data_IF_549657999598
#
_entry.id   IF_549657999598
#
_cell.length_a   1.000
_cell.length_b   1.000
_cell.length_c   1.000
_cell.angle_alpha   90.00
_cell.angle_beta   90.00
_cell.angle_gamma   90.00
#
_symmetry.space_group_name_H-M   'P 1'
#
loop_
_entity.id
_entity.type
_entity.pdbx_description
1 polymer ?
#
# COMPACT_ATOMS: atom_id res chain seq x y z
N UNK A 1 -70.03 -10.90 55.59
CA UNK A 1 -69.90 -11.81 54.42
C UNK A 1 -68.60 -11.14 54.19
N UNK A 2 -67.15 -12.15 54.58
CA UNK A 2 -65.96 -13.28 53.36
C UNK A 2 -66.24 -12.47 52.36
N UNK A 3 -65.45 -12.01 51.52
CA UNK A 3 -63.48 -12.85 51.59
C UNK A 3 -62.67 -12.15 51.00
N UNK A 4 -61.28 -12.79 50.79
CA UNK A 4 -59.95 -12.03 51.16
C UNK A 4 -58.81 -11.48 50.62
N UNK A 5 -58.05 -11.07 51.03
CA UNK A 5 -56.69 -10.72 50.46
C UNK A 5 -54.97 -11.58 51.14
N UNK A 6 -55.04 -12.56 50.97
CA UNK A 6 -53.62 -13.10 51.81
C UNK A 6 -52.90 -13.55 50.70
N UNK A 7 -51.42 -14.23 51.02
CA UNK A 7 -50.36 -14.24 50.35
C UNK A 7 -49.53 -14.18 49.06
N UNK A 8 -48.01 -13.87 49.26
CA UNK A 8 -47.45 -14.74 50.10
C UNK A 8 -45.76 -14.30 49.18
N UNK A 9 -45.22 -14.78 50.16
CA UNK A 9 -43.44 -14.64 50.06
C UNK A 9 -43.04 -15.52 49.46
N UNK A 10 -42.97 -15.85 47.81
CA UNK A 10 -41.57 -16.92 47.42
C UNK A 10 -40.30 -16.11 46.96
N UNK A 11 -39.64 -16.95 47.74
CA UNK A 11 -38.01 -17.02 47.35
C UNK A 11 -37.62 -17.70 46.17
N UNK A 12 -36.50 -17.33 45.12
CA UNK A 12 -36.17 -17.84 44.07
C UNK A 12 -34.56 -18.52 44.72
N UNK A 13 -34.36 -19.51 44.53
CA UNK A 13 -33.19 -20.41 44.72
C UNK A 13 -32.07 -20.54 43.41
N UNK A 14 -31.20 -20.12 43.48
CA UNK A 14 -30.37 -20.36 42.26
C UNK A 14 -29.48 -21.52 42.64
N UNK A 15 -29.76 -22.97 41.69
CA UNK A 15 -28.92 -24.01 41.66
C UNK A 15 -27.91 -24.29 40.82
N UNK A 16 -27.30 -24.37 40.62
CA UNK A 16 -25.58 -24.34 39.67
C UNK A 16 -25.80 -26.15 38.98
N UNK A 17 -25.75 -25.92 37.42
CA UNK A 17 -25.79 -26.99 37.08
C UNK A 17 -24.02 -27.02 36.53
N UNK A 18 -23.89 -28.55 37.24
CA UNK A 18 -22.83 -28.70 36.90
C UNK A 18 -22.76 -30.15 35.88
N UNK A 19 -22.48 -30.51 34.74
CA UNK A 19 -22.57 -31.16 33.22
C UNK A 19 -21.02 -31.74 33.17
N UNK A 20 -20.79 -32.66 33.92
CA UNK A 20 -19.74 -33.89 33.63
C UNK A 20 -20.07 -34.33 32.00
N UNK A 21 -18.79 -34.21 31.50
CA UNK A 21 -19.14 -34.99 30.25
C UNK A 21 -17.52 -35.77 30.59
N UNK A 22 -17.41 -36.91 30.49
CA UNK A 22 -16.59 -38.27 30.54
C UNK A 22 -15.85 -38.16 29.10
N UNK A 23 -15.05 -38.01 29.34
CA UNK A 23 -13.51 -38.70 28.35
C UNK A 23 -14.26 -40.19 28.36
N UNK A 24 -13.97 -40.90 27.12
CA UNK A 24 -13.78 -42.16 26.69
C UNK A 24 -14.38 -42.27 24.96
N UNK A 25 -13.57 -42.06 24.20
CA UNK A 25 -13.67 -42.53 22.62
C UNK A 25 -11.96 -43.05 22.38
N UNK A 26 -11.81 -44.12 22.20
CA UNK A 26 -10.96 -45.26 21.80
C UNK A 26 -10.29 -44.90 20.67
N UNK A 27 -9.32 -45.76 20.08
CA UNK A 27 -8.69 -45.08 18.96
C UNK A 27 -9.10 -45.15 17.47
N UNK A 28 -9.33 -44.34 16.52
CA UNK A 28 -9.12 -44.15 15.45
C UNK A 28 -7.79 -43.62 15.04
N UNK A 29 -6.37 -43.75 14.16
CA UNK A 29 -5.33 -43.06 14.07
C UNK A 29 -6.28 -41.44 13.40
N UNK A 30 -5.68 -40.88 14.59
CA UNK A 30 -6.27 -39.36 14.06
C UNK A 30 -5.47 -38.76 12.96
N UNK A 31 -6.88 -38.19 12.13
CA UNK A 31 -6.29 -37.43 11.16
C UNK A 31 -5.92 -36.19 11.61
N UNK A 32 -5.10 -36.27 11.83
CA UNK A 32 -4.19 -34.89 12.41
C UNK A 32 -4.31 -33.86 11.55
N UNK A 33 -5.28 -32.54 11.75
CA UNK A 33 -5.72 -31.38 10.74
C UNK A 33 -4.24 -30.85 10.75
N UNK A 34 -3.57 -30.46 9.98
CA UNK A 34 -2.50 -29.45 9.41
C UNK A 34 -2.74 -28.25 10.24
N UNK A 35 -1.38 -27.69 11.00
CA UNK A 35 -0.91 -26.91 11.72
C UNK A 35 -1.49 -25.09 11.63
N UNK A 36 -2.75 -24.40 12.27
CA UNK A 36 -3.01 -23.28 11.74
C UNK A 36 -2.27 -22.60 11.79
N UNK A 37 -1.72 -21.77 10.83
CA UNK A 37 -0.35 -20.68 10.55
C UNK A 37 -0.56 -19.43 10.89
N UNK A 38 -1.75 -19.28 11.81
CA UNK A 38 -2.08 -18.74 12.61
C UNK A 38 -1.96 -18.29 14.11
N UNK A 39 -1.91 -19.54 14.22
CA UNK A 39 -1.00 -20.14 16.00
C UNK A 39 0.28 -20.15 15.78
N UNK A 40 1.04 -20.97 14.75
CA UNK A 40 2.72 -20.80 14.51
C UNK A 40 3.33 -19.30 14.52
N UNK A 41 2.71 -18.47 13.61
CA UNK A 41 2.35 -16.99 13.66
C UNK A 41 2.49 -16.27 14.92
N UNK A 42 1.57 -16.39 16.19
CA UNK A 42 1.53 -16.38 17.72
C UNK A 42 2.49 -16.69 18.09
N UNK A 43 2.48 -17.75 18.37
CA UNK A 43 3.85 -18.75 19.01
C UNK A 43 5.51 -17.70 18.78
N UNK A 44 5.29 -17.60 17.53
CA UNK A 44 6.58 -16.81 16.89
C UNK A 44 6.62 -15.40 17.32
N UNK A 45 5.70 -14.81 17.50
CA UNK A 45 6.03 -13.29 18.27
C UNK A 45 6.02 -13.38 19.56
N UNK A 46 5.81 -14.31 20.17
CA UNK A 46 6.34 -14.68 21.53
C UNK A 46 7.39 -15.48 21.66
N UNK A 47 8.34 -16.11 20.74
CA UNK A 47 9.41 -16.67 21.06
C UNK A 47 9.63 -17.15 19.24
N UNK A 48 11.14 -17.18 19.04
CA UNK A 48 11.65 -17.55 18.32
C UNK A 48 11.75 -18.79 17.12
N UNK A 49 11.56 -19.67 17.97
CA UNK A 49 11.48 -20.98 17.61
C UNK A 49 10.01 -21.82 18.13
N UNK A 50 9.00 -22.05 17.53
CA UNK A 50 8.08 -22.96 17.49
C UNK A 50 8.50 -24.33 16.77
N UNK A 51 7.78 -25.81 17.71
CA UNK A 51 7.83 -26.70 17.37
C UNK A 51 6.28 -27.66 17.47
N UNK A 52 6.17 -28.07 16.44
CA UNK A 52 4.52 -28.63 16.72
C UNK A 52 4.31 -29.52 17.55
N UNK A 53 3.10 -30.29 18.21
CA UNK A 53 2.86 -30.98 19.14
C UNK A 53 3.33 -32.31 18.22
N UNK A 54 2.97 -32.20 17.40
CA UNK A 54 2.90 -33.71 15.75
C UNK A 54 4.30 -33.47 15.37
N UNK A 55 5.43 -32.86 15.20
CA UNK A 55 6.46 -32.91 14.87
C UNK A 55 7.40 -32.87 16.39
N UNK A 56 7.26 -33.21 17.89
CA UNK A 56 8.05 -33.19 18.46
C UNK A 56 8.93 -34.64 18.24
N UNK A 57 9.04 -35.46 17.56
CA UNK A 57 9.91 -36.32 17.28
C UNK A 57 11.11 -35.82 16.75
N UNK A 58 11.00 -34.98 15.81
CA UNK A 58 12.27 -34.17 15.43
C UNK A 58 12.69 -33.02 15.67
N UNK A 59 12.41 -32.21 17.07
CA UNK A 59 12.89 -31.30 17.78
C UNK A 59 12.42 -31.49 19.13
N UNK A 60 13.46 -32.12 20.10
CA UNK A 60 12.77 -32.34 21.67
C UNK A 60 12.52 -30.85 21.93
N UNK A 61 11.91 -30.51 23.20
CA UNK A 61 11.59 -29.47 23.83
C UNK A 61 13.26 -28.50 24.51
N UNK A 62 14.02 -29.21 25.13
CA UNK A 62 15.04 -29.12 25.45
C UNK A 62 16.13 -28.22 24.14
N UNK A 63 16.14 -29.06 23.04
CA UNK A 63 16.79 -28.47 21.93
C UNK A 63 15.97 -27.43 21.75
N UNK A 64 14.79 -27.32 21.33
CA UNK A 64 13.45 -26.53 20.74
C UNK A 64 14.07 -24.97 21.83
N UNK A 65 14.33 -25.18 23.33
CA UNK A 65 14.81 -23.90 24.30
C UNK A 65 16.18 -23.55 24.19
N UNK A 66 16.97 -24.21 23.85
CA UNK A 66 18.11 -23.72 23.58
C UNK A 66 18.62 -23.46 22.04
N UNK A 67 18.19 -23.93 21.08
CA UNK A 67 18.02 -23.06 19.85
C UNK A 67 17.39 -21.35 19.97
N UNK A 68 16.07 -21.41 20.74
CA UNK A 68 15.69 -20.23 21.45
C UNK A 68 16.29 -19.43 22.12
N UNK A 69 17.22 -19.27 22.93
CA UNK A 69 18.02 -19.10 23.39
C UNK A 69 19.39 -18.34 23.04
N UNK A 70 19.82 -19.26 22.46
CA UNK A 70 20.90 -19.01 20.88
C UNK A 70 20.67 -17.62 20.16
N UNK A 71 19.26 -17.48 19.77
CA UNK A 71 18.53 -16.66 18.94
C UNK A 71 18.28 -15.19 19.51
N UNK A 72 17.81 -15.72 20.82
CA UNK A 72 17.30 -14.43 21.74
C UNK A 72 18.80 -13.73 22.45
N UNK A 73 19.98 -14.45 22.59
CA UNK A 73 21.29 -13.91 22.94
C UNK A 73 22.14 -13.16 22.18
N UNK A 74 21.74 -13.40 20.82
CA UNK A 74 22.00 -13.06 19.80
C UNK A 74 21.47 -11.49 19.19
N UNK A 75 20.20 -11.37 19.92
CA UNK A 75 19.63 -10.06 19.67
C UNK A 75 19.00 -10.23 17.77
N UNK A 76 18.76 -11.15 17.83
CA UNK A 76 18.42 -11.11 16.11
C UNK A 76 17.18 -11.53 15.49
N UNK A 77 16.45 -11.13 14.45
CA UNK A 77 15.43 -11.53 13.78
C UNK A 77 15.10 -12.92 13.16
N UNK A 78 15.47 -13.75 13.82
CA UNK A 78 15.79 -15.32 13.57
C UNK A 78 14.48 -16.05 13.76
N UNK A 79 13.08 -16.33 12.73
CA UNK A 79 12.34 -17.29 12.99
C UNK A 79 12.53 -18.88 12.91
N UNK A 80 12.01 -19.58 13.29
CA UNK A 80 12.55 -21.03 13.27
C UNK A 80 10.95 -22.09 13.45
N UNK A 81 10.13 -22.44 12.57
CA UNK A 81 9.49 -23.32 12.68
C UNK A 81 9.38 -24.75 12.16
N UNK A 82 8.90 -25.91 13.46
CA UNK A 82 9.05 -27.35 12.93
C UNK A 82 7.61 -27.75 12.72
N UNK A 83 7.17 -27.79 11.53
CA UNK A 83 5.44 -28.38 11.41
C UNK A 83 5.91 -29.88 10.83
N UNK A 84 4.51 -30.57 10.97
CA UNK A 84 4.48 -31.88 10.52
C UNK A 84 4.25 -32.82 8.75
N UNK A 85 4.64 -33.46 8.70
CA UNK A 85 5.05 -33.91 7.28
C UNK A 85 3.69 -33.73 6.08
N UNK A 86 2.52 -33.57 6.90
CA UNK A 86 1.20 -33.02 5.61
C UNK A 86 1.14 -31.88 6.05
N UNK A 87 1.82 -31.24 6.36
CA UNK A 87 1.81 -29.65 6.55
C UNK A 87 1.73 -28.73 4.63
N UNK A 88 0.77 -28.08 4.39
CA UNK A 88 0.34 -27.93 3.37
C UNK A 88 1.47 -26.69 2.90
N UNK A 89 2.70 -26.66 1.97
CA UNK A 89 3.84 -25.49 1.99
C UNK A 89 3.46 -24.74 1.25
N UNK A 90 2.41 -24.40 0.56
CA UNK A 90 2.07 -23.18 -0.27
C UNK A 90 1.61 -22.32 0.22
N UNK A 91 2.38 -21.57 -0.60
CA UNK A 91 2.18 -19.98 0.35
C UNK A 91 2.96 -20.44 2.26
N UNK A 92 3.28 -21.22 2.61
CA UNK A 92 3.69 -21.49 4.17
C UNK A 92 4.73 -19.89 4.63
N UNK A 93 5.55 -19.81 3.60
CA UNK A 93 6.21 -18.90 4.88
C UNK A 93 5.75 -17.30 4.57
N UNK A 94 5.28 -17.17 3.40
CA UNK A 94 4.52 -15.99 3.17
C UNK A 94 3.30 -16.08 3.74
N UNK A 95 2.62 -16.46 4.44
CA UNK A 95 1.20 -16.66 5.19
C UNK A 95 2.00 -16.51 6.64
N UNK A 96 3.16 -17.00 6.52
CA UNK A 96 4.00 -16.99 8.08
C UNK A 96 4.46 -15.82 8.74
N UNK A 97 5.11 -15.32 7.19
CA UNK A 97 5.63 -13.60 7.68
C UNK A 97 4.33 -12.85 7.57
N UNK A 98 3.11 -12.90 6.92
CA UNK A 98 2.29 -12.25 6.99
C UNK A 98 1.47 -11.80 8.38
N UNK A 99 1.16 -13.54 8.42
CA UNK A 99 0.47 -13.09 10.27
C UNK A 99 1.54 -13.20 11.54
N UNK A 100 2.82 -13.24 11.26
CA UNK A 100 3.32 -13.11 12.65
C UNK A 100 3.72 -11.05 12.09
N UNK A 101 3.85 -10.42 11.37
CA UNK A 101 3.81 -8.93 10.94
C UNK A 101 5.31 -8.53 11.45
N UNK A 102 6.39 -9.80 11.62
CA UNK A 102 7.87 -9.07 11.89
C UNK A 102 8.51 -9.35 10.46
N UNK A 103 9.37 -8.17 10.66
CA UNK A 103 10.44 -8.22 9.85
C UNK A 103 11.80 -8.92 9.81
N UNK A 104 11.83 -10.37 9.12
CA UNK A 104 13.07 -11.40 9.71
C UNK A 104 12.99 -12.29 8.62
N UNK A 105 14.34 -12.74 9.11
CA UNK A 105 14.37 -14.40 8.27
C UNK A 105 13.70 -15.95 9.42
N UNK A 106 12.47 -16.48 8.09
CA UNK A 106 11.77 -17.63 8.80
C UNK A 106 12.38 -18.38 7.79
N UNK A 107 12.98 -19.66 8.74
CA UNK A 107 12.99 -20.63 8.60
C UNK A 107 11.56 -22.33 8.94
N UNK A 108 11.55 -22.86 7.80
CA UNK A 108 10.29 -23.72 8.40
C UNK A 108 11.23 -25.21 7.32
N UNK A 109 10.42 -26.23 8.59
CA UNK A 109 10.99 -27.70 8.46
C UNK A 109 9.85 -28.28 8.60
N UNK A 110 9.34 -28.98 7.44
CA UNK A 110 8.00 -29.63 6.81
C UNK A 110 8.51 -30.84 6.89
N UNK A 111 8.87 -32.00 7.80
CA UNK A 111 8.86 -33.32 7.74
C UNK A 111 9.99 -33.66 7.32
N UNK A 112 11.29 -33.97 6.47
CA UNK A 112 12.24 -33.94 6.04
C UNK A 112 12.91 -32.22 4.99
N UNK A 113 11.75 -32.03 4.39
CA UNK A 113 12.28 -31.01 4.30
C UNK A 113 12.15 -29.52 4.57
N UNK A 114 12.94 -28.64 3.90
CA UNK A 114 13.57 -27.49 4.93
C UNK A 114 13.23 -26.24 3.62
N UNK A 115 13.39 -25.31 3.80
CA UNK A 115 13.24 -23.85 2.60
C UNK A 115 13.08 -22.75 4.19
N UNK A 116 13.77 -21.07 3.55
CA UNK A 116 13.52 -20.28 4.07
C UNK A 116 13.50 -19.00 3.23
N UNK A 117 12.88 -18.44 3.80
CA UNK A 117 12.66 -16.47 3.52
C UNK A 117 12.90 -15.40 4.15
N UNK A 118 13.46 -14.31 3.94
CA UNK A 118 13.45 -13.10 4.45
C UNK A 118 13.04 -12.14 3.81
N UNK A 119 12.89 -11.03 4.63
CA UNK A 119 12.86 -9.71 4.00
C UNK A 119 14.05 -9.15 3.40
N UNK A 120 14.06 -8.55 2.58
CA UNK A 120 15.67 -8.37 1.66
C UNK A 120 15.94 -7.16 3.08
N UNK A 121 15.62 -6.22 3.63
CA UNK A 121 15.75 -5.36 4.55
C UNK A 121 16.75 -6.25 5.57
N UNK A 122 16.47 -7.34 5.64
CA UNK A 122 17.50 -8.57 6.68
C UNK A 122 18.35 -9.41 6.24
N UNK A 123 17.83 -9.91 4.98
CA UNK A 123 18.89 -10.29 3.84
C UNK A 123 18.17 -10.52 2.74
N UNK A 124 19.63 -10.55 2.07
CA UNK A 124 19.76 -10.69 0.14
C UNK A 124 18.38 -12.20 -0.14
N UNK A 125 17.88 -12.41 -1.24
CA UNK A 125 17.68 -13.60 -1.56
C UNK A 125 18.57 -14.10 -1.94
N UNK A 126 19.75 -14.37 -2.05
CA UNK A 126 20.74 -15.08 -3.08
C UNK A 126 21.21 -15.60 -1.47
N UNK A 127 21.91 -14.52 -0.48
CA UNK A 127 22.01 -15.20 0.49
C UNK A 127 21.19 -16.22 1.66
N UNK A 128 19.66 -16.06 1.02
CA UNK A 128 19.18 -17.06 1.69
C UNK A 128 18.81 -18.50 0.48
N UNK A 129 19.26 -18.08 -0.30
CA UNK A 129 19.31 -19.64 -1.36
C UNK A 129 20.36 -20.13 -0.97
N UNK A 130 21.75 -19.35 -0.38
CA UNK A 130 22.89 -20.07 -0.66
C UNK A 130 23.06 -20.59 1.11
N UNK A 131 22.32 -20.05 2.37
CA UNK A 131 21.97 -20.45 3.38
C UNK A 131 21.38 -22.13 3.28
N UNK A 132 19.95 -21.87 2.80
CA UNK A 132 18.94 -22.97 2.24
C UNK A 132 19.70 -24.36 1.84
N UNK A 133 20.73 -24.04 0.81
CA UNK A 133 21.55 -25.18 0.10
C UNK A 133 22.90 -25.36 1.51
N UNK A 134 23.20 -24.62 1.73
CA UNK A 134 24.01 -25.12 3.08
C UNK A 134 23.51 -26.06 3.96
N UNK A 135 22.57 -26.18 3.93
CA UNK A 135 21.79 -26.75 5.47
C UNK A 135 21.14 -28.20 4.83
N UNK A 136 20.53 -27.63 3.20
CA UNK A 136 19.74 -29.25 2.87
C UNK A 136 20.90 -30.73 3.02
N UNK A 137 21.93 -30.58 3.47
CA UNK A 137 22.89 -31.86 3.46
C UNK A 137 23.44 -32.46 5.08
N UNK A 138 22.86 -31.80 5.47
CA UNK A 138 22.48 -32.06 7.22
C UNK A 138 21.88 -33.10 7.46
N UNK A 139 22.37 -33.97 8.58
CA UNK A 139 22.30 -35.69 8.57
C UNK A 139 20.74 -35.74 9.47
N UNK A 140 20.32 -34.79 10.36
CA UNK A 140 19.71 -34.70 11.46
C UNK A 140 18.83 -33.33 11.30
N UNK A 141 17.42 -33.54 12.46
CA UNK A 141 16.66 -32.42 12.04
C UNK A 141 17.65 -31.53 13.17
N UNK A 142 18.39 -31.90 14.32
CA UNK A 142 18.76 -30.80 14.87
C UNK A 142 19.91 -29.95 14.48
N UNK A 143 20.84 -30.60 14.29
CA UNK A 143 21.81 -30.38 13.62
C UNK A 143 21.79 -29.17 12.08
N UNK A 144 20.63 -29.74 11.04
CA UNK A 144 20.13 -28.84 10.02
C UNK A 144 19.71 -27.40 10.87
N UNK A 145 18.89 -27.51 11.81
CA UNK A 145 18.00 -26.26 12.51
C UNK A 145 19.63 -25.45 13.42
N UNK A 146 20.43 -26.07 13.56
CA UNK A 146 21.50 -25.41 14.62
C UNK A 146 22.42 -24.78 13.43
N UNK A 147 22.42 -25.75 12.36
CA UNK A 147 23.61 -24.73 11.47
C UNK A 147 22.95 -23.66 10.42
N UNK A 148 21.81 -23.81 10.33
CA UNK A 148 20.78 -22.67 9.70
C UNK A 148 20.74 -21.54 10.57
N UNK A 149 20.79 -21.66 12.43
CA UNK A 149 20.60 -20.31 13.03
C UNK A 149 21.92 -20.15 13.24
N UNK A 150 23.00 -20.71 12.90
CA UNK A 150 24.33 -20.29 13.09
C UNK A 150 25.14 -19.40 12.15
N UNK A 151 24.53 -19.99 11.01
CA UNK A 151 24.98 -19.28 9.83
C UNK A 151 23.84 -18.15 9.36
N UNK A 152 22.96 -17.89 10.13
CA UNK A 152 21.77 -16.76 9.57
C UNK A 152 22.15 -15.78 10.95
N UNK A 153 22.70 -16.50 11.88
CA UNK A 153 22.82 -15.06 13.19
C UNK A 153 24.51 -14.44 12.58
N UNK A 154 25.04 -14.76 11.48
CA UNK A 154 26.44 -14.15 11.04
C UNK A 154 26.52 -13.15 10.02
N UNK A 155 24.76 -12.75 9.32
CA UNK A 155 24.71 -12.29 8.29
C UNK A 155 23.50 -11.77 8.24
N UNK A 156 22.33 -11.85 9.20
CA UNK A 156 21.17 -11.22 9.47
C UNK A 156 21.56 -10.10 10.34
N UNK A 157 20.85 -9.03 9.15
CA UNK A 157 20.56 -7.61 9.62
C UNK A 157 18.98 -7.47 10.69
N UNK A 158 19.15 -6.47 11.50
CA UNK A 158 17.92 -6.10 12.36
C UNK A 158 18.50 -6.81 13.61
N UNK A 159 17.38 -6.31 14.58
CA UNK A 159 17.17 -6.82 16.29
C UNK A 159 16.15 -7.66 16.26
N UNK A 160 16.44 -8.65 17.45
CA UNK A 160 15.11 -9.28 17.91
C UNK A 160 13.65 -8.60 18.44
N UNK A 161 12.75 -9.17 18.17
CA UNK A 161 11.28 -8.59 18.76
C UNK A 161 11.77 -7.97 20.68
N UNK A 162 10.99 -6.95 20.84
CA UNK A 162 11.00 -6.30 22.07
C UNK A 162 10.61 -7.54 22.95
N UNK A 163 9.65 -8.24 22.46
CA UNK A 163 8.58 -9.42 23.29
C UNK A 163 9.47 -10.34 23.65
N UNK A 164 10.43 -10.58 22.87
CA UNK A 164 11.65 -11.55 23.25
C UNK A 164 12.89 -11.24 24.51
N UNK A 165 12.30 -9.52 24.89
CA UNK A 165 13.28 -9.48 26.00
C UNK A 165 13.05 -9.61 26.99
N UNK A 166 11.73 -9.80 28.04
CA UNK A 166 11.49 -9.80 29.07
C UNK A 166 11.61 -11.24 29.83
N UNK A 167 12.79 -11.97 29.79
CA UNK A 167 12.77 -13.66 30.32
C UNK A 167 13.44 -13.65 30.74
N UNK A 168 14.38 -12.60 31.71
CA UNK A 168 15.69 -13.14 32.48
C UNK A 168 15.87 -12.22 33.70
N UNK A 169 15.56 -12.68 35.00
CA UNK A 169 16.17 -12.92 35.80
C UNK A 169 15.34 -13.31 37.28
N UNK A 170 15.60 -14.85 37.57
CA UNK A 170 14.54 -15.00 39.18
C UNK A 170 14.53 -14.24 40.46
N UNK A 171 13.81 -13.74 40.70
CA UNK A 171 13.06 -14.55 41.88
C UNK A 171 11.67 -14.27 42.42
N UNK A 172 10.85 -14.47 43.09
CA UNK A 172 9.51 -15.21 43.48
C UNK A 172 8.60 -13.69 42.76
N UNK A 173 7.71 -14.57 42.22
CA UNK A 173 6.62 -13.86 41.93
C UNK A 173 5.66 -12.96 42.53
N UNK A 174 5.95 -12.16 43.08
CA UNK A 174 4.95 -11.22 44.45
C UNK A 174 3.91 -11.06 43.43
N UNK A 175 2.80 -11.15 44.04
CA UNK A 175 1.73 -10.80 43.38
C UNK A 175 0.96 -9.31 43.04
N UNK A 176 1.79 -8.55 43.38
CA UNK A 176 2.14 -7.02 43.31
C UNK A 176 2.95 -6.79 41.60
N UNK A 177 3.78 -7.48 41.10
CA UNK A 177 4.74 -7.29 40.05
C UNK A 177 4.02 -7.56 38.91
N UNK A 178 2.74 -8.05 38.94
CA UNK A 178 1.53 -8.60 37.79
C UNK A 178 0.81 -7.25 37.52
N UNK A 179 0.93 -6.59 38.86
CA UNK A 179 -0.06 -5.15 38.07
C UNK A 179 0.58 -4.18 37.91
N UNK A 180 2.04 -4.01 37.94
CA UNK A 180 3.01 -3.11 38.13
C UNK A 180 3.47 -3.07 36.45
N UNK A 181 3.89 -4.54 36.14
CA UNK A 181 3.80 -5.07 34.67
C UNK A 181 2.45 -4.46 33.53
N UNK A 182 1.54 -5.29 33.95
CA UNK A 182 0.17 -4.91 33.39
C UNK A 182 -0.33 -3.68 32.89
N UNK A 183 0.50 -2.34 34.68
CA UNK A 183 0.25 -1.41 34.04
C UNK A 183 1.32 -0.53 32.92
N UNK A 184 2.44 -0.70 33.02
CA UNK A 184 3.54 -0.87 31.69
C UNK A 184 3.18 -1.00 30.56
N UNK A 185 2.71 -2.69 30.46
CA UNK A 185 2.45 -3.05 28.97
C UNK A 185 1.37 -2.18 28.40
N UNK A 186 -0.41 -1.57 29.71
CA UNK A 186 -1.06 -1.26 29.16
C UNK A 186 -0.56 0.17 28.84
N UNK A 187 0.51 0.74 29.49
CA UNK A 187 0.53 2.54 28.98
C UNK A 187 1.08 2.00 28.07
N UNK A 188 2.21 1.81 27.35
CA UNK A 188 3.16 1.11 26.52
C UNK A 188 2.47 1.18 25.33
N UNK A 189 1.61 -0.04 25.05
CA UNK A 189 0.57 -0.30 24.07
C UNK A 189 -0.76 1.22 24.27
N UNK A 190 -1.11 1.41 25.04
CA UNK A 190 -2.13 3.02 24.93
C UNK A 190 -0.91 4.07 24.32
N UNK A 191 0.16 4.03 24.60
CA UNK A 191 0.96 5.34 23.85
C UNK A 191 1.28 5.46 22.38
N UNK A 192 1.58 3.81 21.98
CA UNK A 192 1.90 3.19 20.91
C UNK A 192 0.65 3.76 19.82
N UNK A 193 -0.41 3.12 20.84
CA UNK A 193 -1.75 3.66 19.65
C UNK A 193 -2.12 4.52 20.00
N UNK A 194 -2.39 5.36 20.80
CA UNK A 194 -2.29 6.89 21.01
C UNK A 194 -0.98 7.96 20.02
N UNK A 195 0.21 7.05 19.70
CA UNK A 195 1.09 7.56 18.94
C UNK A 195 0.27 7.17 17.14
N UNK A 196 -0.02 6.12 16.71
CA UNK A 196 -0.81 5.87 15.45
C UNK A 196 -1.66 6.40 15.32
N UNK A 197 -2.86 6.46 16.18
CA UNK A 197 -4.37 7.05 16.02
C UNK A 197 -4.16 8.75 16.47
N UNK A 198 -2.61 9.34 16.42
CA UNK A 198 -2.21 11.04 16.18
C UNK A 198 -1.79 11.31 15.00
N UNK A 199 -0.46 10.04 14.19
CA UNK A 199 -0.34 9.99 13.29
C UNK A 199 -1.72 10.39 12.20
N UNK A 200 -2.45 8.88 12.30
CA UNK A 200 -3.31 8.42 12.10
C UNK A 200 -4.70 10.05 11.11
N UNK A 201 -4.51 10.89 12.61
CA UNK A 201 -6.12 12.17 12.88
C UNK A 201 -4.89 13.55 12.27
N UNK A 202 -3.58 13.46 12.17
CA UNK A 202 -2.96 14.11 11.70
C UNK A 202 -3.00 13.84 10.45
N UNK A 203 -2.49 12.69 9.54
CA UNK A 203 -2.64 12.66 8.49
C UNK A 203 -3.84 13.16 7.94
N UNK A 204 -5.01 12.47 8.45
CA UNK A 204 -6.50 12.54 7.91
C UNK A 204 -6.84 14.38 7.89
N UNK A 205 -6.24 15.18 8.81
CA UNK A 205 -6.09 16.34 8.68
C UNK A 205 -5.34 17.11 7.97
N UNK A 206 -4.67 16.72 7.49
CA UNK A 206 -3.41 17.48 6.24
C UNK A 206 -4.25 17.22 5.12
N UNK A 207 -4.04 15.77 4.86
CA UNK A 207 -5.33 15.35 3.60
C UNK A 207 -6.92 16.02 3.64
N UNK A 208 -7.27 16.56 4.61
CA UNK A 208 -8.51 17.65 4.28
C UNK A 208 -7.93 19.20 4.17
N UNK A 209 -6.79 19.33 4.52
CA UNK A 209 -6.31 20.64 4.59
C UNK A 209 -5.81 20.94 2.71
N UNK A 210 -5.19 19.91 2.48
CA UNK A 210 -4.79 19.79 1.03
C UNK A 210 -5.78 19.59 0.06
N UNK A 211 -7.34 18.89 0.27
CA UNK A 211 -8.57 19.00 -0.47
C UNK A 211 -9.14 20.14 -0.58
N UNK A 212 -8.91 21.34 0.84
CA UNK A 212 -9.44 22.12 1.04
C UNK A 212 -8.95 23.15 -0.13
N UNK A 213 -7.93 23.12 0.05
CA UNK A 213 -6.44 23.87 -1.32
C UNK A 213 -7.09 23.56 -2.67
N UNK A 214 -7.35 22.41 -2.68
CA UNK A 214 -7.60 22.09 -4.29
C UNK A 214 -9.04 22.34 -4.24
N UNK A 215 -9.40 22.23 -3.41
CA UNK A 215 -11.52 22.69 -3.65
C UNK A 215 -11.43 24.26 -4.49
N UNK A 216 -10.92 25.77 -3.62
CA UNK A 216 -10.85 26.59 -4.63
C UNK A 216 -9.99 26.12 -5.48
N UNK A 217 -9.76 25.43 -6.05
CA UNK A 217 -8.77 25.52 -7.94
C UNK A 217 -9.99 25.01 -8.69
N UNK A 218 -10.29 23.65 -7.85
CA UNK A 218 -11.32 22.81 -9.03
C UNK A 218 -12.33 23.76 -8.78
N UNK A 219 -12.87 24.70 -8.15
CA UNK A 219 -14.30 25.27 -7.99
C UNK A 219 -14.22 26.41 -9.41
N UNK A 220 -13.09 27.08 -9.19
CA UNK A 220 -13.21 27.80 -10.54
C UNK A 220 -12.66 27.23 -11.78
N UNK A 221 -12.30 26.15 -12.04
CA UNK A 221 -12.32 25.42 -13.21
C UNK A 221 -13.79 24.70 -13.65
N UNK A 222 -14.36 24.31 -12.55
CA UNK A 222 -15.80 24.16 -12.68
C UNK A 222 -16.67 25.40 -13.24
N UNK A 223 -16.55 26.49 -12.56
CA UNK A 223 -17.39 27.40 -12.78
C UNK A 223 -17.35 28.12 -14.26
N UNK A 224 -15.93 27.78 -14.54
CA UNK A 224 -15.11 28.18 -15.75
C UNK A 224 -15.43 27.64 -17.37
N UNK A 225 -15.72 26.20 -16.55
CA UNK A 225 -16.86 25.70 -17.71
C UNK A 225 -18.17 25.45 -17.86
N UNK A 226 -18.29 25.82 -16.82
CA UNK A 226 -19.77 26.31 -16.55
C UNK A 226 -20.47 27.57 -17.40
N UNK A 227 -19.33 28.17 -17.47
CA UNK A 227 -19.38 29.64 -18.11
C UNK A 227 -19.08 29.77 -19.51
N UNK A 228 -18.56 28.22 -19.91
CA UNK A 228 -18.69 27.94 -21.19
C UNK A 228 -18.98 27.57 -22.40
N UNK A 229 -20.26 26.72 -21.21
CA UNK A 229 -20.90 26.25 -21.54
C UNK A 229 -22.14 27.18 -21.62
N UNK A 230 -22.19 28.13 -21.17
CA UNK A 230 -23.44 29.34 -20.87
C UNK A 230 -23.11 30.10 -22.34
N UNK A 231 -21.69 30.26 -22.36
CA UNK A 231 -21.14 31.47 -23.90
C UNK A 231 -21.39 30.80 -24.92
N UNK A 232 -21.61 29.46 -25.11
CA UNK A 232 -21.44 28.63 -26.35
C UNK A 232 -22.83 28.93 -26.88
N UNK A 233 -22.53 29.37 -28.41
CA UNK A 233 -23.66 29.80 -29.32
C UNK A 233 -24.56 28.82 -30.10
N UNK A 234 -24.54 27.52 -29.37
CA UNK A 234 -25.36 26.51 -29.58
C UNK A 234 -26.38 25.43 -29.10
N UNK A 235 -27.92 25.42 -30.22
CA UNK A 235 -29.17 25.34 -29.40
C UNK A 235 -29.52 24.13 -30.14
N UNK A 236 -29.33 23.04 -29.21
CA UNK A 236 -29.61 21.67 -29.40
C UNK A 236 -30.58 21.32 -30.73
N UNK A 237 -32.08 22.54 -30.67
CA UNK A 237 -33.00 22.13 -31.25
C UNK A 237 -32.96 23.60 -33.05
N UNK A 238 -31.42 24.14 -33.35
CA UNK A 238 -31.64 25.33 -34.42
C UNK A 238 -31.26 24.12 -35.64
N UNK A 239 -31.54 24.92 -36.18
CA UNK A 239 -31.37 24.07 -38.11
C UNK A 239 -30.03 23.80 -38.12
N UNK A 240 -29.64 22.44 -38.30
CA UNK A 240 -28.31 22.38 -38.80
C UNK A 240 -27.73 21.54 -37.70
N UNK A 241 -27.98 21.70 -36.45
CA UNK A 241 -27.78 20.68 -35.31
C UNK A 241 -27.95 18.64 -35.69
N UNK A 242 -27.35 18.04 -36.07
CA UNK A 242 -27.39 16.56 -36.39
C UNK A 242 -27.35 16.13 -35.09
N UNK A 243 -27.45 14.73 -35.09
CA UNK A 243 -27.35 13.58 -33.83
C UNK A 243 -26.03 13.73 -33.23
N UNK A 244 -24.84 13.78 -34.32
CA UNK A 244 -23.76 13.84 -33.60
C UNK A 244 -23.56 14.96 -32.77
N UNK A 245 -23.89 15.99 -33.33
CA UNK A 245 -23.24 17.85 -32.61
C UNK A 245 -24.04 17.55 -31.29
N UNK A 246 -25.58 17.16 -31.14
CA UNK A 246 -26.58 17.25 -29.94
C UNK A 246 -25.74 15.80 -29.44
N UNK A 247 -24.68 14.65 -29.22
CA UNK A 247 -24.26 13.89 -28.41
C UNK A 247 -23.19 14.51 -28.14
N UNK A 248 -22.45 15.18 -28.99
CA UNK A 248 -21.06 16.20 -28.28
C UNK A 248 -21.95 17.04 -27.67
N UNK A 249 -22.66 17.71 -27.52
CA UNK A 249 -23.13 18.74 -26.67
C UNK A 249 -23.52 17.87 -24.98
N UNK A 250 -24.32 17.06 -25.74
CA UNK A 250 -24.98 16.19 -24.35
C UNK A 250 -23.79 15.80 -22.95
N UNK A 251 -22.55 14.97 -23.89
CA UNK A 251 -21.65 14.77 -23.16
C UNK A 251 -20.70 15.47 -22.41
N UNK A 252 -20.71 17.10 -23.22
CA UNK A 252 -19.99 18.18 -22.35
C UNK A 252 -21.46 18.52 -20.75
N UNK A 253 -22.42 18.63 -21.28
CA UNK A 253 -23.32 18.85 -19.86
C UNK A 253 -23.16 17.35 -19.38
N UNK A 254 -23.37 16.62 -19.80
CA UNK A 254 -22.75 15.12 -18.56
C UNK A 254 -21.77 15.39 -17.71
N UNK A 255 -20.50 15.89 -18.61
CA UNK A 255 -19.29 16.11 -18.09
C UNK A 255 -19.34 16.85 -16.78
N UNK A 256 -20.27 18.35 -17.23
CA UNK A 256 -20.00 19.37 -15.88
C UNK A 256 -21.05 19.04 -15.07
N UNK A 257 -22.07 18.06 -15.11
CA UNK A 257 -22.58 17.87 -14.19
C UNK A 257 -21.82 16.54 -13.20
N UNK A 258 -20.99 15.48 -13.65
CA UNK A 258 -20.42 14.73 -13.40
C UNK A 258 -18.97 15.47 -12.14
N UNK A 259 -18.44 16.09 -13.16
CA UNK A 259 -17.31 16.78 -12.51
C UNK A 259 -18.06 17.56 -11.29
N UNK A 260 -19.15 17.92 -11.10
CA UNK A 260 -20.32 19.01 -9.97
C UNK A 260 -20.21 17.14 -8.59
N UNK A 261 -20.70 16.62 -9.11
CA UNK A 261 -21.21 15.10 -8.11
C UNK A 261 -20.12 14.87 -7.82
N UNK A 262 -18.30 14.33 -8.74
CA UNK A 262 -17.91 13.81 -7.89
C UNK A 262 -16.59 15.04 -6.92
N UNK A 263 -16.83 16.43 -7.01
CA UNK A 263 -16.96 17.29 -6.14
C UNK A 263 -17.05 17.28 -5.08
N UNK A 264 -18.50 17.24 -5.29
CA UNK A 264 -19.24 16.83 -3.57
C UNK A 264 -19.25 15.65 -3.45
N UNK A 265 -19.12 14.74 -3.44
CA UNK A 265 -18.16 13.49 -3.15
C UNK A 265 -17.06 13.21 -2.54
N UNK A 266 -16.09 14.38 -3.24
CA UNK A 266 -14.50 14.36 -2.70
C UNK A 266 -14.44 14.34 -1.28
N UNK A 267 -13.65 13.31 -0.72
CA UNK A 267 -13.31 13.37 0.57
C UNK A 267 -11.91 12.85 1.33
N UNK A 268 -10.89 12.35 -0.02
CA UNK A 268 -9.56 12.83 -0.08
C UNK A 268 -8.99 13.96 -1.47
N UNK A 269 -8.05 14.08 -1.43
CA UNK A 269 -7.42 14.86 -2.47
C UNK A 269 -7.38 13.85 -4.06
N UNK A 270 -7.06 12.73 -3.96
CA UNK A 270 -6.75 11.77 -4.73
C UNK A 270 -8.33 11.69 -5.93
N UNK A 271 -9.47 12.11 -4.79
CA UNK A 271 -10.33 12.16 -5.65
C UNK A 271 -10.80 13.39 -6.69
N UNK A 272 -9.96 14.52 -6.48
CA UNK A 272 -10.18 15.45 -7.26
C UNK A 272 -9.56 15.00 -9.16
N UNK A 273 -8.98 14.33 -8.99
CA UNK A 273 -8.35 13.70 -10.65
C UNK A 273 -9.51 13.21 -11.24
N UNK A 274 -10.63 12.29 -10.50
CA UNK A 274 -11.73 11.99 -11.59
C UNK A 274 -12.64 13.00 -12.17
N UNK A 275 -12.69 14.35 -11.17
CA UNK A 275 -12.95 15.45 -11.31
C UNK A 275 -12.36 16.51 -12.51
N UNK A 276 -10.94 17.11 -12.55
CA UNK A 276 -10.53 17.45 -13.94
C UNK A 276 -10.34 16.49 -15.02
N UNK A 277 -10.54 15.01 -14.66
CA UNK A 277 -10.61 14.10 -16.00
C UNK A 277 -11.68 14.78 -16.66
N UNK A 278 -13.50 14.57 -15.73
CA UNK A 278 -14.37 14.74 -16.28
C UNK A 278 -14.35 16.41 -17.16
N UNK A 279 -14.02 17.20 -16.56
CA UNK A 279 -13.47 18.40 -17.39
C UNK A 279 -12.66 18.65 -18.56
N UNK A 280 -12.21 17.97 -18.07
CA UNK A 280 -11.51 17.77 -19.62
C UNK A 280 -11.51 16.78 -20.70
N UNK A 281 -12.68 16.21 -20.71
CA UNK A 281 -13.25 15.27 -20.81
C UNK A 281 -14.82 15.80 -22.08
N UNK A 282 -15.42 16.71 -21.09
CA UNK A 282 -16.21 18.00 -21.57
C UNK A 282 -15.48 18.83 -22.30
N UNK A 283 -14.48 19.32 -22.47
CA UNK A 283 -13.73 20.61 -23.40
C UNK A 283 -13.18 19.81 -24.43
N UNK A 284 -12.84 18.34 -24.58
CA UNK A 284 -12.76 17.58 -25.77
C UNK A 284 -14.19 17.56 -26.57
N UNK A 285 -15.38 17.55 -25.82
CA UNK A 285 -16.20 16.98 -26.62
C UNK A 285 -16.93 18.34 -27.42
N UNK A 286 -16.80 19.57 -26.96
CA UNK A 286 -16.69 20.79 -27.08
C UNK A 286 -16.17 21.12 -28.47
N UNK A 287 -14.98 20.44 -28.25
CA UNK A 287 -13.85 20.77 -28.98
C UNK A 287 -14.14 19.85 -31.27
N UNK A 288 -15.21 19.01 -30.19
CA UNK A 288 -15.35 17.84 -31.44
C UNK A 288 -16.95 18.84 -32.10
N UNK A 289 -17.62 19.26 -31.16
CA UNK A 289 -18.64 19.96 -31.64
C UNK A 289 -18.63 21.09 -32.30
N UNK A 290 -17.51 22.05 -32.24
CA UNK A 290 -16.81 23.29 -33.15
C UNK A 290 -16.07 22.65 -34.52
N UNK A 291 -15.62 21.78 -34.33
CA UNK A 291 -15.34 20.91 -35.21
C UNK A 291 -16.59 20.21 -36.48
N UNK A 292 -17.22 19.81 -36.00
CA UNK A 292 -18.53 19.22 -36.59
C UNK A 292 -19.20 20.65 -37.26
N UNK A 293 -19.37 21.92 -36.75
CA UNK A 293 -20.21 22.92 -37.29
C UNK A 293 -19.38 23.86 -38.25
N UNK A 294 -18.07 23.65 -37.82
CA UNK A 294 -16.87 23.89 -38.95
C UNK A 294 -16.93 23.44 -40.10
N UNK A 295 -17.72 22.02 -40.10
CA UNK A 295 -16.91 21.11 -41.11
C UNK A 295 -15.74 20.77 -41.38
N UNK A 296 -15.40 21.01 -40.21
CA UNK A 296 -13.61 20.39 -40.22
C UNK A 296 -13.52 18.93 -39.85
N UNK A 297 -12.32 18.43 -40.31
CA UNK A 297 -11.76 16.54 -39.71
C UNK A 297 -12.14 17.12 -37.93
N UNK A 298 -12.68 16.05 -37.55
CA UNK A 298 -12.63 15.41 -35.91
C UNK A 298 -11.30 15.67 -35.62
N UNK A 299 -10.91 16.63 -34.17
CA UNK A 299 -9.67 16.25 -33.49
C UNK A 299 -9.27 14.85 -32.55
N UNK A 300 -7.86 14.32 -33.11
CA UNK A 300 -7.49 13.67 -31.92
C UNK A 300 -7.39 14.07 -30.42
N UNK A 301 -7.51 12.82 -30.03
CA UNK A 301 -7.63 13.09 -28.45
C UNK A 301 -6.54 13.50 -27.65
N UNK A 302 -5.81 14.70 -27.60
CA UNK A 302 -5.09 15.25 -26.93
C UNK A 302 -4.63 15.93 -25.46
N UNK A 303 -3.90 15.50 -24.80
CA UNK A 303 -4.04 16.51 -23.41
C UNK A 303 -4.35 17.70 -23.49
N UNK A 304 -4.57 18.43 -22.60
CA UNK A 304 -4.85 19.68 -22.61
C UNK A 304 -3.77 20.98 -22.56
N UNK A 305 -4.01 22.53 -22.87
CA UNK A 305 -3.03 22.91 -23.18
C UNK A 305 -1.92 23.14 -21.64
N UNK A 306 -0.95 22.84 -21.70
CA UNK A 306 0.17 22.76 -20.65
C UNK A 306 0.23 24.02 -19.77
N UNK A 307 -0.01 25.13 -20.42
CA UNK A 307 0.11 26.66 -19.87
C UNK A 307 -1.18 26.66 -18.83
N UNK A 308 -2.36 26.68 -19.42
CA UNK A 308 -3.62 26.39 -18.20
C UNK A 308 -4.46 25.70 -19.46
N UNK A 309 -4.54 24.37 -18.15
CA UNK A 309 -5.74 23.21 -18.80
C UNK A 309 -6.88 23.66 -18.99
N UNK A 310 -7.35 24.84 -18.70
CA UNK A 310 -8.87 25.28 -19.07
C UNK A 310 -8.95 25.89 -20.25
N UNK A 311 -7.95 25.91 -21.35
CA UNK A 311 -7.61 26.20 -23.06
C UNK A 311 -8.43 25.40 -23.29
N UNK A 312 -8.61 23.96 -23.27
CA UNK A 312 -8.76 23.15 -23.41
C UNK A 312 -7.90 22.09 -24.61
N UNK A 313 -7.95 21.18 -25.15
CA UNK A 313 -7.67 19.88 -26.15
C UNK A 313 -6.06 21.20 -26.80
N UNK A 314 -5.15 20.41 -26.53
CA UNK A 314 -4.09 20.73 -27.56
C UNK A 314 -4.06 20.73 -28.86
N UNK A 315 -2.99 21.34 -29.79
CA UNK A 315 -2.95 21.37 -31.31
C UNK A 315 -1.46 21.10 -31.70
N UNK A 316 -0.82 21.25 -30.86
CA UNK A 316 0.59 21.17 -30.99
C UNK A 316 1.79 20.46 -30.02
N UNK A 317 2.81 20.42 -30.00
CA UNK A 317 3.40 20.59 -29.00
C UNK A 317 4.44 21.64 -29.54
N UNK A 318 5.00 22.22 -28.84
CA UNK A 318 6.12 23.60 -28.94
C UNK A 318 7.35 23.12 -27.88
N UNK A 319 8.44 23.87 -28.58
CA UNK A 319 9.84 23.70 -27.49
C UNK A 319 9.19 24.90 -26.25
N UNK A 320 9.33 24.74 -25.19
CA UNK A 320 9.45 25.94 -24.22
C UNK A 320 10.67 25.73 -22.79
N UNK A 321 11.40 26.78 -23.19
CA UNK A 321 11.92 26.94 -22.10
C UNK A 321 11.42 27.87 -21.03
N UNK A 322 10.97 27.37 -19.96
CA UNK A 322 11.31 27.82 -18.17
C UNK A 322 12.43 28.77 -17.96
N UNK A 323 11.41 29.69 -17.26
CA UNK A 323 12.86 30.37 -16.72
C UNK A 323 14.28 30.19 -15.80
N UNK A 324 14.79 29.73 -16.33
CA UNK A 324 16.01 28.99 -15.43
C UNK A 324 16.17 27.56 -15.51
N UNK A 325 15.63 26.81 -16.59
CA UNK A 325 15.31 26.19 -16.68
C UNK A 325 15.69 25.25 -17.84
N UNK A 326 15.09 24.05 -18.23
CA UNK A 326 15.78 23.44 -19.66
C UNK A 326 14.35 23.49 -20.67
N UNK A 327 14.94 23.34 -21.50
CA UNK A 327 13.98 23.37 -23.11
C UNK A 327 13.15 22.04 -23.34
N UNK A 328 11.91 22.07 -23.45
CA UNK A 328 11.18 21.18 -23.29
C UNK A 328 10.28 21.22 -24.10
N UNK A 329 9.65 20.05 -24.82
CA UNK A 329 8.21 19.88 -25.42
C UNK A 329 7.04 19.67 -24.46
N UNK A 330 6.42 20.78 -24.55
CA UNK A 330 4.89 21.05 -24.04
C UNK A 330 4.04 20.69 -25.04
N UNK A 331 2.36 20.20 -24.56
CA UNK A 331 1.37 20.62 -25.37
C UNK A 331 0.71 21.31 -25.59
N UNK A 332 0.78 22.22 -26.37
CA UNK A 332 -0.04 23.78 -26.57
C UNK A 332 -1.27 23.55 -27.19
N UNK A 333 -2.62 24.48 -26.45
CA UNK A 333 -3.80 24.99 -27.42
C UNK A 333 -3.07 25.83 -28.43
N UNK A 334 -4.05 26.26 -29.70
CA UNK A 334 -3.82 27.03 -30.92
C UNK A 334 -3.50 28.57 -30.32
N UNK A 335 -4.47 28.94 -28.74
CA UNK A 335 -4.11 30.45 -28.64
C UNK A 335 -2.12 30.50 -28.37
N UNK A 336 -1.98 30.09 -27.10
CA UNK A 336 -0.82 29.76 -26.72
C UNK A 336 0.72 29.26 -27.57
N UNK A 337 0.28 28.84 -28.52
CA UNK A 337 0.88 28.25 -29.42
C UNK A 337 1.49 29.85 -30.34
N UNK A 338 0.02 30.56 -30.80
CA UNK A 338 0.33 31.97 -31.36
C UNK A 338 1.10 32.89 -30.77
N UNK A 339 1.22 32.39 -29.10
CA UNK A 339 1.85 34.12 -28.20
C UNK A 339 3.41 33.21 -28.60
N UNK A 340 3.39 32.29 -28.23
CA UNK A 340 5.38 31.58 -28.12
C UNK A 340 5.83 32.44 -29.69
N UNK A 341 5.06 31.72 -30.80
CA UNK A 341 5.31 32.12 -31.75
C UNK A 341 5.61 33.67 -32.56
N UNK A 342 5.37 34.22 -31.77
CA UNK A 342 5.28 36.09 -31.52
C UNK A 342 5.94 36.63 -30.66
N UNK A 343 7.07 35.27 -29.54
CA UNK A 343 7.42 36.17 -28.29
C UNK A 343 7.20 36.68 -27.05
N UNK A 344 5.48 36.32 -27.21
CA UNK A 344 4.91 36.84 -26.01
C UNK A 344 5.06 35.41 -25.02
N UNK A 345 4.40 35.95 -23.48
CA UNK A 345 4.39 35.08 -22.60
C UNK A 345 3.18 34.06 -22.98
N UNK A 346 3.17 32.98 -22.48
CA UNK A 346 1.94 32.02 -22.48
C UNK A 346 1.04 32.48 -21.07
N UNK A 347 -0.47 32.74 -21.43
CA UNK A 347 -1.15 32.44 -20.18
C UNK A 347 -0.79 31.13 -19.29
N UNK A 348 0.01 31.35 -18.11
CA UNK A 348 0.03 30.36 -17.13
C UNK A 348 -1.10 30.09 -16.19
N UNK A 349 -1.45 29.18 -15.91
CA UNK A 349 -2.35 29.00 -14.77
C UNK A 349 -1.35 28.90 -13.70
N UNK A 350 -2.04 30.23 -13.04
CA UNK A 350 -1.38 30.04 -10.95
C UNK A 350 -2.24 29.96 -10.45
N UNK A 351 -1.63 29.26 -9.10
CA UNK A 351 -2.80 28.61 -8.16
C UNK A 351 -1.99 29.37 -6.48
N UNK A 352 -2.31 29.46 -6.12
CA UNK A 352 -2.36 30.26 -4.52
C UNK A 352 -1.42 29.55 -3.76
N UNK A 353 -0.45 29.61 -3.41
CA UNK A 353 0.63 29.02 -2.35
C UNK A 353 1.11 29.99 -1.23
N UNK A 354 1.68 29.85 -0.34
CA UNK A 354 1.69 30.41 1.22
C UNK A 354 3.05 31.63 0.56
N UNK A 355 3.75 31.57 -0.62
CA UNK A 355 4.36 32.21 -1.09
C UNK A 355 4.11 33.50 -2.25
N UNK A 356 2.75 33.28 -2.17
CA UNK A 356 2.05 34.02 -3.58
C UNK A 356 1.41 33.17 -4.19
N UNK A 357 1.04 33.62 -5.57
CA UNK A 357 0.68 32.79 -6.62
C UNK A 357 2.09 32.99 -7.00
N UNK A 358 1.60 31.27 -7.86
CA UNK A 358 2.70 30.21 -8.59
C UNK A 358 2.24 29.48 -9.84
N UNK A 359 2.81 29.61 -10.80
CA UNK A 359 2.72 28.40 -11.64
C UNK A 359 1.98 27.36 -11.18
N UNK A 360 1.23 26.53 -11.39
CA UNK A 360 0.54 25.24 -10.54
C UNK A 360 1.57 23.74 -10.76
N UNK A 361 2.50 23.69 -11.60
CA UNK A 361 3.76 23.40 -11.62
C UNK A 361 4.64 23.65 -10.51
N UNK A 362 4.82 25.11 -10.38
CA UNK A 362 5.81 25.15 -9.24
C UNK A 362 4.94 25.21 -7.46
N UNK A 363 3.45 25.10 -7.59
CA UNK A 363 2.99 25.12 -6.51
C UNK A 363 2.69 24.01 -5.34
N UNK A 364 3.60 23.66 -5.48
CA UNK A 364 3.74 22.28 -4.39
C UNK A 364 3.27 21.16 -4.39
N UNK A 365 3.59 19.53 -3.57
CA UNK A 365 3.01 18.56 -4.05
C UNK A 365 1.29 18.45 -3.61
N UNK A 366 0.30 19.57 -3.05
CA UNK A 366 -0.67 19.50 -2.97
C UNK A 366 -1.36 19.54 -4.05
N UNK A 367 -1.51 19.98 -4.97
CA UNK A 367 -1.78 20.16 -6.52
C UNK A 367 -1.82 19.12 -7.44
N UNK A 368 -0.55 17.92 -6.90
CA UNK A 368 -0.32 16.83 -7.39
C UNK A 368 -1.37 16.13 -8.25
N UNK A 369 -2.69 15.72 -7.71
CA UNK A 369 -3.77 15.42 -8.00
C UNK A 369 -4.70 15.64 -8.60
N UNK A 370 -4.69 17.06 -8.68
CA UNK A 370 -5.65 18.13 -9.36
C UNK A 370 -4.87 18.34 -10.84
N UNK A 371 -4.02 18.56 -11.15
CA UNK A 371 -2.63 18.41 -11.99
C UNK A 371 -2.70 17.20 -12.60
N UNK A 372 -2.77 16.15 -12.07
CA UNK A 372 -2.40 14.67 -12.48
C UNK A 372 -3.85 14.45 -13.34
N UNK A 373 -4.86 14.96 -12.99
CA UNK A 373 -6.09 14.37 -14.09
C UNK A 373 -6.40 14.86 -15.00
N UNK A 374 -5.64 16.11 -15.25
CA UNK A 374 -5.72 17.07 -16.77
C UNK A 374 -4.33 16.25 -17.84
N UNK A 375 -3.35 15.56 -16.81
CA UNK A 375 -2.03 15.33 -17.75
C UNK A 375 -2.32 13.67 -18.00
N UNK A 376 -2.92 13.20 -17.38
CA UNK A 376 -2.36 11.55 -17.07
C UNK A 376 -1.38 11.43 -15.29
N UNK A 377 -1.29 10.43 -14.74
CA UNK A 377 -0.10 9.97 -13.72
C UNK A 377 1.21 10.41 -14.21
N UNK A 378 1.46 10.29 -16.06
CA UNK A 378 2.90 10.02 -16.31
C UNK A 378 3.11 11.30 -16.84
N UNK A 379 2.68 11.94 -17.68
CA UNK A 379 2.79 13.03 -18.85
C UNK A 379 3.30 14.35 -18.34
N UNK A 380 3.03 14.61 -16.89
CA UNK A 380 3.16 16.17 -16.18
C UNK A 380 4.69 15.42 -15.27
N UNK A 381 4.53 14.14 -15.02
CA UNK A 381 6.22 13.91 -14.32
C UNK A 381 7.55 14.22 -15.93
N UNK A 382 7.17 13.18 -16.77
CA UNK A 382 7.85 12.82 -17.53
C UNK A 382 8.27 14.15 -18.64
N UNK A 383 7.00 15.48 -18.39
CA UNK A 383 8.02 17.05 -19.29
C UNK A 383 8.53 17.61 -17.91
N UNK A 384 8.92 16.96 -16.68
CA UNK A 384 9.68 17.49 -15.47
C UNK A 384 10.73 16.75 -15.02
N UNK A 385 11.09 15.54 -15.84
CA UNK A 385 12.17 14.65 -15.75
C UNK A 385 13.63 15.60 -16.15
N UNK A 386 14.51 15.16 -15.19
CA UNK A 386 15.85 16.18 -15.22
C UNK A 386 15.62 17.19 -14.90
N UNK A 387 14.37 18.05 -14.34
CA UNK A 387 14.68 19.32 -13.31
C UNK A 387 14.88 19.22 -12.13
N UNK A 388 15.41 20.11 -11.41
CA UNK A 388 15.06 20.41 -9.73
C UNK A 388 13.53 20.10 -9.40
N UNK A 389 12.38 20.69 -10.41
CA UNK A 389 11.10 20.54 -10.26
C UNK A 389 10.59 19.54 -10.52
N UNK A 390 11.15 18.52 -11.22
CA UNK A 390 10.50 16.95 -10.93
C UNK A 390 11.08 16.79 -10.06
N UNK A 391 12.21 16.82 -9.62
CA UNK A 391 13.02 16.14 -8.19
C UNK A 391 11.97 16.22 -7.12
N UNK A 392 11.07 17.73 -6.97
CA UNK A 392 10.73 18.07 -5.92
C UNK A 392 9.19 17.31 -6.05
N UNK A 393 8.20 17.27 -7.13
CA UNK A 393 7.71 16.29 -7.43
C UNK A 393 7.55 14.96 -7.38
N UNK A 394 8.97 14.44 -7.43
CA UNK A 394 9.31 12.97 -7.31
C UNK A 394 10.15 12.53 -5.94
N UNK A 395 9.84 13.33 -5.38
CA UNK A 395 10.55 13.35 -3.90
C UNK A 395 9.61 12.29 -2.85
N UNK A 396 10.40 11.35 -2.24
CA UNK A 396 10.04 10.30 -1.69
C UNK A 396 8.06 10.57 -0.82
N UNK A 397 8.02 12.03 -0.26
CA UNK A 397 6.46 12.65 0.44
C UNK A 397 5.53 12.69 -0.71
N UNK A 398 6.10 12.71 -2.23
CA UNK A 398 4.78 12.89 -3.36
C UNK A 398 4.40 11.17 -3.27
N UNK A 399 5.53 9.93 -3.27
CA UNK A 399 4.84 8.66 -3.04
C UNK A 399 4.04 8.46 -1.97
N UNK A 400 4.10 8.58 -0.91
CA UNK A 400 4.49 8.12 0.53
C UNK A 400 2.60 8.83 0.59
N UNK A 401 2.20 10.34 0.20
CA UNK A 401 1.36 11.31 0.85
C UNK A 401 0.26 11.16 -0.40
N UNK A 402 0.02 10.56 -1.18
CA UNK A 402 -0.35 10.43 -2.57
C UNK A 402 -1.19 9.57 -3.53
N UNK A 403 -0.53 8.21 -2.76
CA UNK A 403 -0.94 6.81 -3.68
C UNK A 403 -0.01 6.39 -4.51
N UNK A 404 0.75 5.17 -3.61
CA UNK A 404 1.42 3.94 -4.24
C UNK A 404 0.97 3.63 -5.34
N UNK A 405 1.72 3.61 -6.47
CA UNK A 405 1.19 3.28 -7.97
C UNK A 405 2.29 3.03 -8.69
N UNK A 406 3.86 3.57 -8.83
CA UNK A 406 4.58 4.44 -9.39
C UNK A 406 5.57 3.87 -8.62
N UNK A 407 6.60 2.78 -8.73
CA UNK A 407 7.75 1.85 -8.22
C UNK A 407 8.79 2.93 -8.65
N UNK A 408 9.84 3.72 -7.72
CA UNK A 408 10.86 3.69 -8.12
C UNK A 408 11.94 3.44 -7.33
N UNK A 409 12.83 2.44 -6.70
CA UNK A 409 13.02 2.22 -5.77
C UNK A 409 13.90 3.21 -5.04
N UNK A 410 14.35 3.52 -3.35
CA UNK A 410 15.89 4.26 -3.24
C UNK A 410 15.25 5.28 -1.58
N UNK A 411 15.51 3.68 -0.71
CA UNK A 411 15.99 3.81 0.62
C UNK A 411 15.09 4.86 1.65
N UNK A 412 15.00 3.87 3.06
CA UNK A 412 14.93 4.51 4.16
C UNK A 412 13.81 4.70 4.41
N UNK A 413 12.90 3.59 5.68
CA UNK A 413 11.95 3.72 6.73
C UNK A 413 13.23 2.93 7.61
N UNK A 414 13.61 3.34 8.44
CA UNK A 414 14.16 2.61 9.74
C UNK A 414 12.19 2.86 10.79
N UNK A 415 11.83 1.93 11.19
CA UNK A 415 10.70 1.62 11.42
C UNK A 415 9.92 1.23 12.37
N UNK A 416 10.36 0.00 13.32
CA UNK A 416 9.72 -0.76 14.36
C UNK A 416 9.41 -2.20 13.95
N UNK A 417 8.90 -2.82 15.09
CA UNK A 417 9.14 -4.41 15.12
C UNK A 417 7.54 -4.93 14.58
N UNK A 418 6.75 -4.07 13.82
CA UNK A 418 5.65 -4.63 13.04
C UNK A 418 5.48 -3.74 11.78
N UNK A 419 6.61 -4.92 10.72
CA UNK A 419 5.86 -4.32 9.54
C UNK A 419 4.27 -4.52 9.40
N UNK A 420 4.02 -3.91 8.53
CA UNK A 420 2.75 -3.51 8.32
C UNK A 420 2.31 -4.52 7.19
N UNK A 421 0.85 -4.50 6.04
CA UNK A 421 0.72 -5.02 4.97
C UNK A 421 1.17 -5.06 3.79
N UNK A 422 2.45 -3.98 4.16
CA UNK A 422 3.06 -3.11 2.99
C UNK A 422 4.56 -3.63 2.24
N UNK A 423 4.71 -5.10 2.97
CA UNK A 423 6.05 -6.05 3.16
C UNK A 423 5.76 -6.57 1.68
N UNK A 424 7.01 -6.18 0.95
CA UNK A 424 7.43 -7.04 -0.90
C UNK A 424 7.16 -8.62 -0.38
N UNK A 425 5.70 -8.88 -0.92
CA UNK A 425 5.64 -10.38 -1.05
C UNK A 425 6.56 -11.31 -2.04
N UNK A 426 7.39 -10.50 -3.31
CA UNK A 426 7.93 -11.37 -3.67
C UNK A 426 9.11 -11.96 -2.92
N UNK A 427 9.47 -11.30 -2.23
CA UNK A 427 11.02 -11.92 -1.21
C UNK A 427 10.36 -13.06 -0.60
N UNK A 428 9.26 -13.53 -0.64
CA UNK A 428 8.54 -14.76 -0.04
C UNK A 428 8.49 -15.47 -1.13
N UNK A 429 7.98 -15.31 -2.19
CA UNK A 429 7.62 -15.97 -3.66
C UNK A 429 8.85 -16.88 -4.03
N UNK A 430 8.63 -18.17 -3.57
CA UNK A 430 9.56 -19.25 -4.15
C UNK A 430 9.30 -20.23 -3.18
N UNK A 431 9.07 -21.83 -3.16
CA UNK A 431 8.74 -22.60 -2.86
C UNK A 431 9.33 -24.15 -2.35
N UNK A 432 9.09 -24.89 -1.35
CA UNK A 432 9.81 -26.28 -1.37
C UNK A 432 9.60 -27.34 -2.56
N UNK A 433 9.54 -26.49 -3.69
CA UNK A 433 9.88 -27.39 -5.03
C UNK A 433 10.93 -26.65 -5.69
N UNK A 434 12.23 -27.38 -6.35
CA UNK A 434 13.52 -27.61 -7.29
C UNK A 434 12.99 -27.22 -8.27
N UNK A 435 13.27 -25.74 -9.09
CA UNK A 435 13.33 -25.94 -10.52
C UNK A 435 14.05 -26.38 -11.44
N UNK A 436 13.21 -27.14 -12.38
CA UNK A 436 13.23 -28.03 -13.35
C UNK A 436 13.12 -26.26 -14.48
N UNK A 437 13.80 -25.84 -14.81
CA UNK A 437 13.97 -24.71 -16.00
C UNK A 437 14.63 -24.94 -17.16
N UNK A 438 14.44 -25.97 -17.87
CA UNK A 438 14.62 -26.75 -19.09
C UNK A 438 15.51 -25.46 -20.11
N UNK A 439 16.83 -25.52 -19.82
CA UNK A 439 17.61 -24.51 -21.00
C UNK A 439 16.67 -24.76 -22.97
N UNK A 440 16.50 -23.87 -22.56
CA UNK A 440 15.95 -23.43 -24.48
C UNK A 440 17.72 -23.39 -25.16
N UNK A 441 17.97 -24.21 -26.12
CA UNK A 441 19.08 -24.09 -26.73
C UNK A 441 18.59 -22.96 -27.86
N UNK A 442 18.95 -22.12 -28.10
CA UNK A 442 19.46 -21.55 -29.42
C UNK A 442 20.22 -22.16 -30.53
N UNK A 443 19.46 -23.23 -31.14
CA UNK A 443 19.99 -23.28 -32.39
C UNK A 443 19.83 -22.28 -33.85
N UNK A 444 21.86 -21.69 -32.87
CA UNK A 444 22.52 -20.84 -34.21
C UNK A 444 22.66 -21.40 -35.86
N UNK A 445 21.46 -22.10 -36.25
CA UNK A 445 22.25 -22.92 -37.58
C UNK A 445 22.44 -21.38 -38.79
N UNK A 446 24.05 -21.55 -38.65
CA UNK A 446 24.36 -21.10 -40.21
C UNK A 446 24.24 -21.66 -41.59
N UNK A 447 23.52 -20.74 -42.45
CA UNK A 447 23.86 -21.13 -44.07
C UNK A 447 23.67 -19.67 -44.85
#
# INVERSE_FOLDING_TARGET
>A
MRTPLSRGLMRLAVVPVAATVAVLTAGAPGAHAATDVSQVAEALREGPVYVDPAASDQLSSADAEALADKIKDADKPVFVAVLPADQPTRNLLLNLRTETGVTGLYGVRVGDRFDAAADATVMSRQAVDNLVTSVQSAGDPKAQLNDFVDTALRNVGGSAPASWSDGGDGTGVDVGGLVAVGVVLAAGGAGAYALVRRNRRRHEEEQRAALEKLRVVVDEDITAFGEELDRLDFHPAETGADDAMRADYETALDSYDQAKRLMDGARKPEDVKAVTQALADGRFSLTQLAARREHQPLPARRPPCFFDPRHGPAVADETWTPPGGAAREVPVCAADRTRLSEGRDPVIREVDTEYGRRPYWDAGPAYGPWAGGYFGGGILPGLLIGTMLGSMMAAPAYAADYGAGYGYGGGGYEGGDVSGADFDTGDFGGGFGGGDFGGGGFDGGGF
#
